data_IF_311420633597
#
_entry.id   IF_311420633597
#
_cell.length_a   1.000
_cell.length_b   1.000
_cell.length_c   1.000
_cell.angle_alpha   90.00
_cell.angle_beta   90.00
_cell.angle_gamma   90.00
#
_symmetry.space_group_name_H-M   'P 1'
#
loop_
_entity.id
_entity.type
_entity.pdbx_description
1 polymer ?
#
# COMPACT_ATOMS: atom_id res chain seq x y z
N UNK A 1 -18.55 -8.53 -14.92
CA UNK A 1 -17.01 -8.50 -15.42
C UNK A 1 -16.66 -7.38 -15.50
N UNK A 2 -15.23 -7.28 -15.74
CA UNK A 2 -14.24 -5.97 -15.73
C UNK A 2 -14.62 -5.21 -16.23
N UNK A 3 -14.44 -4.07 -16.39
CA UNK A 3 -14.02 -2.92 -17.57
C UNK A 3 -13.17 -3.32 -18.69
N UNK A 4 -13.05 -3.87 -19.78
CA UNK A 4 -12.15 -4.17 -20.57
C UNK A 4 -11.04 -2.92 -20.70
N UNK A 5 -11.58 -1.70 -21.09
CA UNK A 5 -10.85 -0.13 -21.18
C UNK A 5 -10.17 0.11 -20.43
N UNK A 6 -10.74 -0.27 -18.85
CA UNK A 6 -9.62 0.13 -17.62
C UNK A 6 -8.60 -0.67 -17.70
N UNK A 7 -8.72 -1.87 -17.79
CA UNK A 7 -7.82 -3.30 -17.39
C UNK A 7 -6.61 -2.65 -18.71
N UNK A 8 -7.13 -2.60 -19.73
CA UNK A 8 -6.07 -1.62 -20.72
C UNK A 8 -5.09 -0.48 -20.29
N UNK A 9 -5.81 -0.16 -19.72
CA UNK A 9 -5.26 1.17 -19.29
C UNK A 9 -3.76 0.97 -17.50
N UNK A 10 -4.68 -0.36 -17.02
CA UNK A 10 -3.86 -0.51 -16.10
C UNK A 10 -2.27 -1.27 -16.40
N UNK A 11 -3.03 -2.06 -17.38
CA UNK A 11 -1.51 -3.18 -18.37
C UNK A 11 -0.43 -2.06 -19.02
N UNK A 12 -0.93 -0.95 -19.67
CA UNK A 12 -0.24 0.17 -20.08
C UNK A 12 0.60 1.09 -18.77
N UNK A 13 0.09 0.83 -17.36
CA UNK A 13 1.02 1.62 -16.80
C UNK A 13 1.94 0.52 -16.18
N UNK A 14 2.06 -0.96 -16.32
CA UNK A 14 2.64 -1.85 -16.10
C UNK A 14 2.77 -1.96 -14.13
N UNK A 15 1.71 -1.99 -14.09
CA UNK A 15 1.72 -2.02 -12.38
C UNK A 15 2.45 -3.74 -12.12
N UNK A 16 2.98 -3.97 -10.84
CA UNK A 16 3.05 -5.12 -10.64
C UNK A 16 2.45 -5.42 -9.47
N UNK A 17 2.38 -5.13 -8.41
CA UNK A 17 1.80 -5.49 -7.46
C UNK A 17 0.49 -4.77 -6.91
N UNK A 18 -0.96 -5.13 -6.53
CA UNK A 18 -1.84 -4.58 -5.82
C UNK A 18 -2.12 -4.48 -4.63
N UNK A 19 -1.91 -3.70 -3.77
CA UNK A 19 -2.58 -3.52 -2.37
C UNK A 19 -4.35 -3.57 -2.15
N UNK A 20 -4.69 -4.99 -1.61
CA UNK A 20 -6.49 -4.96 -1.01
C UNK A 20 -6.61 -5.63 0.50
N UNK A 21 -7.96 -5.50 0.78
CA UNK A 21 -8.18 -3.89 1.08
C UNK A 21 -7.17 -2.97 1.37
N UNK A 22 -7.20 -1.65 1.34
CA UNK A 22 -6.26 -0.98 1.86
C UNK A 22 -6.87 0.54 2.62
N UNK A 23 -6.25 1.10 2.84
CA UNK A 23 -6.52 2.22 3.69
C UNK A 23 -7.62 1.94 4.80
N UNK A 24 -8.34 3.15 5.45
CA UNK A 24 -9.02 2.53 6.85
C UNK A 24 -9.93 1.83 6.81
N UNK A 25 -10.63 1.38 5.85
CA UNK A 25 -11.86 0.08 5.85
C UNK A 25 -11.42 -0.67 6.07
N UNK A 26 -10.48 -1.22 6.18
CA UNK A 26 -9.57 -2.36 6.33
C UNK A 26 -10.36 -2.88 8.06
N UNK A 27 -10.04 -1.87 8.76
CA UNK A 27 -9.75 -2.07 10.02
C UNK A 27 -11.27 -2.27 10.50
N UNK A 28 -12.58 -1.78 9.96
CA UNK A 28 -13.69 -2.25 9.89
C UNK A 28 -14.75 -3.54 9.19
N UNK A 29 -13.56 -4.12 8.31
CA UNK A 29 -14.13 -4.83 7.50
C UNK A 29 -13.76 -6.32 7.80
N UNK A 30 -15.18 -7.14 7.91
CA UNK A 30 -14.71 -8.78 7.50
C UNK A 30 -15.21 -9.41 6.49
N UNK A 31 -13.37 -9.83 5.77
CA UNK A 31 -13.51 -10.71 4.57
C UNK A 31 -14.31 -11.85 4.56
N UNK A 32 -15.08 -11.89 5.60
CA UNK A 32 -15.83 -13.16 5.00
C UNK A 32 -17.55 -12.74 4.48
N UNK A 33 -17.65 -11.64 4.99
CA UNK A 33 -18.81 -10.71 3.88
C UNK A 33 -18.43 -10.64 2.39
N UNK A 34 -17.19 -10.65 2.01
CA UNK A 34 -16.62 -10.45 0.45
C UNK A 34 -16.67 -12.15 0.13
N UNK A 35 -16.94 -12.70 0.44
CA UNK A 35 -17.16 -13.77 -0.43
C UNK A 35 -18.54 -14.79 -0.50
N UNK A 36 -18.22 -15.96 -1.52
CA UNK A 36 -19.43 -16.43 -1.89
C UNK A 36 -20.16 -15.72 -2.48
N UNK A 37 -21.62 -16.48 -2.88
CA UNK A 37 -22.66 -15.61 -3.92
C UNK A 37 -23.10 -14.15 -3.79
N UNK A 38 -22.83 -13.31 -4.69
CA UNK A 38 -22.64 -11.77 -4.54
C UNK A 38 -24.32 -11.17 -3.83
N UNK A 39 -25.22 -11.94 -4.34
CA UNK A 39 -26.69 -11.89 -3.48
C UNK A 39 -26.93 -12.31 -1.96
N UNK A 40 -26.17 -13.61 -1.64
CA UNK A 40 -25.92 -13.46 -0.29
C UNK A 40 -25.31 -12.36 0.54
N UNK A 41 -24.25 -11.98 0.14
CA UNK A 41 -23.35 -11.13 0.94
C UNK A 41 -24.36 -10.18 1.55
N UNK A 42 -23.92 -9.87 2.99
CA UNK A 42 -24.71 -8.78 3.55
C UNK A 42 -24.09 -7.43 2.85
N UNK A 43 -25.04 -6.38 3.03
CA UNK A 43 -24.51 -5.16 3.09
C UNK A 43 -24.35 -4.25 4.56
N UNK A 44 -22.97 -3.63 4.68
CA UNK A 44 -22.79 -3.10 5.72
C UNK A 44 -22.77 -1.43 5.63
N UNK A 45 -22.49 -0.60 6.78
CA UNK A 45 -21.75 0.13 6.95
C UNK A 45 -20.30 0.49 7.00
N UNK A 46 -20.07 0.93 5.86
CA UNK A 46 -18.41 1.34 6.40
C UNK A 46 -18.08 2.50 7.24
N UNK A 47 -17.66 2.31 8.29
CA UNK A 47 -17.92 3.45 9.15
C UNK A 47 -16.32 4.30 9.07
N UNK A 48 -15.62 3.72 8.51
CA UNK A 48 -14.44 4.86 8.16
C UNK A 48 -14.17 5.84 6.86
N UNK A 49 -15.36 5.82 6.14
CA UNK A 49 -15.90 6.40 4.75
C UNK A 49 -17.19 6.62 4.65
N UNK A 50 -17.57 6.72 5.79
CA UNK A 50 -19.52 6.70 5.61
C UNK A 50 -19.88 6.43 5.05
N UNK A 51 -20.20 5.41 4.14
CA UNK A 51 -20.58 5.05 2.69
C UNK A 51 -21.54 3.54 3.41
N UNK A 52 -22.12 2.97 2.19
CA UNK A 52 -22.96 2.07 2.21
C UNK A 52 -21.94 0.85 1.59
N UNK A 53 -21.11 -0.30 1.99
CA UNK A 53 -20.75 -1.52 1.12
C UNK A 53 -21.87 -2.53 0.82
N UNK A 54 -21.51 -2.74 -0.04
CA UNK A 54 -22.06 -3.84 -0.69
C UNK A 54 -21.33 -5.36 -0.80
N UNK A 55 -20.28 -4.90 -0.29
CA UNK A 55 -19.27 -6.78 -0.53
C UNK A 55 -19.22 -6.81 -2.01
N UNK A 56 -19.96 -6.79 -2.99
CA UNK A 56 -19.88 -6.96 -4.46
C UNK A 56 -18.82 -7.43 -4.99
N UNK A 57 -17.67 -6.74 -4.44
CA UNK A 57 -16.06 -6.92 -5.03
C UNK A 57 -15.11 -7.30 -3.31
N UNK A 58 -14.97 -8.73 -3.12
CA UNK A 58 -14.15 -9.16 -2.16
C UNK A 58 -13.23 -10.19 -2.82
N UNK A 59 -12.68 -11.36 -1.80
CA UNK A 59 -11.30 -11.61 -2.16
C UNK A 59 -11.13 -12.67 -2.96
N UNK A 60 -12.24 -13.12 -3.49
CA UNK A 60 -12.30 -14.08 -4.95
C UNK A 60 -12.46 -12.99 -6.37
N UNK A 61 -12.77 -11.66 -6.09
CA UNK A 61 -13.15 -10.87 -7.47
C UNK A 61 -11.36 -10.26 -7.61
N UNK A 62 -10.73 -9.63 -6.64
CA UNK A 62 -9.38 -9.44 -6.67
C UNK A 62 -8.27 -10.32 -7.31
N UNK A 63 -8.45 -11.38 -6.94
CA UNK A 63 -7.88 -12.82 -7.53
C UNK A 63 -7.51 -12.71 -8.52
N UNK A 64 -9.29 -12.88 -8.78
CA UNK A 64 -9.73 -12.73 -10.24
C UNK A 64 -9.04 -11.68 -11.20
N UNK A 65 -9.29 -10.55 -10.42
CA UNK A 65 -8.73 -9.07 -11.46
C UNK A 65 -7.25 -9.25 -11.50
N UNK A 66 -6.77 -9.48 -10.40
CA UNK A 66 -5.03 -9.82 -10.70
C UNK A 66 -4.78 -10.38 -11.46
N UNK A 67 -5.41 -11.43 -11.78
CA UNK A 67 -4.75 -12.47 -13.27
C UNK A 67 -5.50 -12.01 -13.95
N UNK A 68 -6.77 -11.40 -14.49
CA UNK A 68 -7.15 -10.68 -15.78
C UNK A 68 -6.10 -9.84 -15.76
N UNK A 69 -5.38 -9.18 -15.27
CA UNK A 69 -4.66 -7.53 -15.25
C UNK A 69 -3.20 -8.00 -15.14
N UNK A 70 -3.10 -9.09 -14.71
CA UNK A 70 -1.12 -9.68 -14.38
C UNK A 70 -0.61 -8.75 -13.39
N UNK A 71 -1.62 -8.97 -12.56
CA UNK A 71 -0.89 -8.45 -11.29
C UNK A 71 -0.36 -9.19 -10.31
N UNK A 72 0.65 -9.23 -9.18
CA UNK A 72 0.28 -9.66 -8.19
C UNK A 72 -0.43 -9.19 -7.06
N UNK A 73 -0.93 -10.17 -6.19
CA UNK A 73 -1.84 -9.39 -4.61
C UNK A 73 -1.00 -8.80 -3.70
N UNK A 74 -1.02 -8.14 -3.60
CA UNK A 74 -0.45 -7.64 -1.61
C UNK A 74 -2.02 -7.38 -0.88
N UNK A 75 -2.15 -8.68 0.17
CA UNK A 75 -3.30 -8.72 0.98
C UNK A 75 -3.11 -8.34 2.68
N UNK A 76 -4.07 -7.38 3.22
CA UNK A 76 -3.90 -6.59 4.10
C UNK A 76 -5.58 -7.88 4.58
N UNK A 77 -4.40 -7.71 5.87
CA UNK A 77 -6.13 -8.20 7.49
C UNK A 77 -6.43 -7.71 8.42
N UNK A 78 -7.22 -7.44 8.87
CA UNK A 78 -7.79 -6.46 9.93
C UNK A 78 -7.04 -7.02 11.02
N UNK A 79 -6.52 -5.78 11.36
CA UNK A 79 -6.04 -5.64 13.21
C UNK A 79 -6.60 -4.50 14.02
N UNK A 80 -7.63 -3.91 13.46
CA UNK A 80 -8.64 -3.40 14.27
C UNK A 80 -9.78 -3.80 14.99
N UNK A 81 -10.52 -4.47 14.18
CA UNK A 81 -11.70 -4.88 14.63
C UNK A 81 -11.41 -6.81 14.60
N UNK A 82 -10.70 -6.95 13.65
CA UNK A 82 -10.35 -8.12 13.49
C UNK A 82 -9.37 -9.04 14.57
N UNK A 83 -9.87 -10.65 14.79
CA UNK A 83 -8.54 -11.07 15.39
C UNK A 83 -7.38 -11.40 14.48
N UNK A 84 -6.11 -12.57 15.70
CA UNK A 84 -5.00 -13.04 14.57
C UNK A 84 -5.52 -13.89 13.99
N UNK A 85 -6.56 -15.10 14.93
CA UNK A 85 -7.36 -16.21 14.09
C UNK A 85 -7.90 -15.86 12.66
N UNK A 86 -8.52 -15.07 12.62
CA UNK A 86 -9.19 -14.11 10.76
C UNK A 86 -7.98 -13.66 9.96
N UNK A 87 -6.86 -13.59 10.77
CA UNK A 87 -5.73 -13.53 9.72
C UNK A 87 -5.15 -14.60 9.44
N UNK A 88 -4.52 -15.61 9.86
CA UNK A 88 -4.68 -16.77 9.84
C UNK A 88 -5.70 -17.31 8.51
N UNK A 89 -7.18 -17.65 8.77
CA UNK A 89 -8.00 -17.85 8.34
C UNK A 89 -8.00 -17.59 6.78
N UNK A 90 -7.91 -15.97 6.94
CA UNK A 90 -7.77 -15.62 5.85
C UNK A 90 -6.75 -15.85 4.73
N UNK A 91 -5.24 -16.29 5.14
CA UNK A 91 -4.25 -17.16 4.53
C UNK A 91 -4.49 -18.22 4.32
N UNK A 92 -5.21 -19.14 5.40
CA UNK A 92 -6.07 -20.25 5.08
C UNK A 92 -6.73 -20.67 3.76
N UNK A 93 -7.63 -19.98 3.72
CA UNK A 93 -8.44 -19.36 2.36
C UNK A 93 -7.97 -19.16 1.11
N UNK A 94 -6.46 -18.40 1.26
CA UNK A 94 -6.05 -18.46 0.26
C UNK A 94 -4.77 -19.36 -0.23
N UNK A 95 -4.67 -19.78 0.98
CA UNK A 95 -2.98 -20.75 0.39
C UNK A 95 -2.96 -22.09 0.46
N UNK A 96 -4.10 -22.78 1.19
CA UNK A 96 -4.42 -24.27 1.78
C UNK A 96 -5.02 -24.72 0.84
N UNK A 97 -4.40 -26.25 0.23
CA UNK A 97 -4.62 -26.56 -0.94
C UNK A 97 -6.19 -27.15 -1.08
N UNK A 98 -6.74 -27.57 0.10
CA UNK A 98 -8.26 -28.31 0.42
C UNK A 98 -8.09 -29.74 1.83
N UNK A 99 -9.23 -29.26 1.90
CA UNK A 99 -9.29 -30.33 3.02
C UNK A 99 -9.74 -29.74 4.54
N UNK A 100 -9.81 -28.91 4.33
CA UNK A 100 -10.56 -27.78 5.84
C UNK A 100 -11.82 -26.79 5.44
N UNK A 101 -12.42 -26.46 6.12
CA UNK A 101 -13.66 -26.20 6.14
C UNK A 101 -13.53 -24.56 5.34
N UNK A 102 -12.49 -23.74 5.65
CA UNK A 102 -12.13 -22.51 5.26
C UNK A 102 -11.27 -22.36 3.81
N UNK A 103 -10.74 -23.65 3.67
CA UNK A 103 -10.11 -23.90 1.89
C UNK A 103 -11.28 -24.49 1.45
N UNK A 104 -12.01 -25.16 1.44
CA UNK A 104 -13.21 -26.07 1.18
C UNK A 104 -13.92 -24.62 0.32
N UNK A 105 -14.41 -23.74 1.46
CA UNK A 105 -15.37 -22.33 0.79
C UNK A 105 -14.58 -21.74 -0.58
N UNK A 106 -13.20 -21.86 -0.62
CA UNK A 106 -12.62 -21.27 -1.74
C UNK A 106 -12.91 -21.67 -2.87
N UNK A 107 -13.47 -23.39 -2.35
CA UNK A 107 -12.87 -24.48 -3.90
C UNK A 107 -14.52 -24.57 -4.39
N UNK A 108 -15.51 -24.33 -3.73
CA UNK A 108 -16.89 -23.88 -3.29
C UNK A 108 -17.77 -22.19 -4.12
N UNK A 109 -16.44 -21.71 -4.00
CA UNK A 109 -16.79 -20.21 -4.84
C UNK A 109 -16.21 -20.55 -6.34
N UNK A 110 -15.45 -22.01 -6.38
CA UNK A 110 -15.05 -21.75 -8.13
C UNK A 110 -13.34 -21.28 -8.13
N UNK A 111 -12.99 -21.79 -6.38
CA UNK A 111 -11.53 -21.68 -7.03
C UNK A 111 -11.11 -22.65 -6.53
N UNK A 112 -11.01 -23.76 -7.33
CA UNK A 112 -10.15 -25.13 -6.91
C UNK A 112 -8.61 -25.00 -6.68
N UNK A 113 -7.97 -24.35 -6.90
CA UNK A 113 -6.85 -23.87 -6.59
C UNK A 113 -6.36 -23.40 -5.69
N UNK A 114 -5.36 -23.18 -5.05
CA UNK A 114 -5.07 -21.88 -4.33
C UNK A 114 -4.25 -20.38 -5.16
N UNK A 115 -5.01 -19.44 -4.44
CA UNK A 115 -4.66 -18.41 -4.91
C UNK A 115 -3.14 -18.13 -4.99
N UNK A 116 -2.41 -17.88 -3.62
CA UNK A 116 -0.80 -18.47 -3.02
C UNK A 116 -0.55 -16.73 -3.09
N UNK A 117 -0.97 -15.81 -2.34
CA UNK A 117 -0.72 -15.10 -2.54
C UNK A 117 0.45 -14.95 -1.37
N UNK A 118 1.82 -14.07 -1.54
CA UNK A 118 2.77 -13.74 -1.18
C UNK A 118 2.89 -12.91 -0.03
N UNK A 119 2.03 -11.65 -0.54
CA UNK A 119 2.28 -10.52 0.60
C UNK A 119 1.60 -9.87 1.28
N UNK A 120 2.03 -10.01 2.19
CA UNK A 120 0.50 -9.12 3.51
C UNK A 120 0.85 -8.56 4.40
N UNK A 121 0.19 -7.80 4.19
CA UNK A 121 -0.01 -6.56 5.52
C UNK A 121 -0.72 -6.55 6.54
N UNK A 122 -0.23 -6.16 7.76
CA UNK A 122 -0.55 -6.68 9.11
C UNK A 122 -1.05 -5.64 9.60
N UNK A 123 -2.59 -5.48 9.05
CA UNK A 123 -3.05 -3.75 9.73
C UNK A 123 -2.53 -2.81 8.71
N UNK A 124 -3.24 -1.42 9.13
CA UNK A 124 -2.98 -0.72 8.08
C UNK A 124 -3.38 0.25 9.01
N UNK A 125 -2.47 1.90 9.14
CA UNK A 125 -2.01 3.04 10.15
C UNK A 125 -2.79 2.68 11.28
N UNK A 126 -2.31 1.71 12.32
CA UNK A 126 -2.52 1.24 13.29
C UNK A 126 -2.34 2.45 14.77
N UNK A 127 -1.40 3.49 14.44
CA UNK A 127 -0.87 4.34 14.83
C UNK A 127 -1.81 5.55 15.01
N UNK A 128 -2.44 5.64 13.83
CA UNK A 128 -3.58 7.08 13.88
C UNK A 128 -5.11 6.67 14.51
N UNK A 129 -5.30 8.12 15.21
CA UNK A 129 -6.25 7.96 16.27
C UNK A 129 -7.54 7.86 15.09
N UNK A 130 -7.81 8.23 13.87
CA UNK A 130 -8.36 8.01 13.29
C UNK A 130 -9.14 6.78 12.64
N UNK A 131 -7.84 6.12 13.11
CA UNK A 131 -7.85 4.00 12.74
C UNK A 131 -9.09 3.24 13.88
N UNK A 132 -10.09 2.88 13.42
CA UNK A 132 -10.91 1.89 14.24
C UNK A 132 -10.06 0.61 15.14
N UNK A 133 -10.05 1.08 16.25
CA UNK A 133 -9.17 0.25 16.82
C UNK A 133 -8.03 0.10 16.68
N UNK A 134 -7.51 1.35 16.46
CA UNK A 134 -6.14 2.01 16.79
C UNK A 134 -5.41 1.40 18.34
N UNK A 135 -4.30 1.47 18.32
CA UNK A 135 -3.49 1.23 19.24
C UNK A 135 -2.46 1.60 20.05
N UNK A 136 -1.78 1.35 20.89
CA UNK A 136 -0.45 2.01 21.34
C UNK A 136 0.85 0.86 20.68
N UNK A 137 2.07 1.84 19.49
CA UNK A 137 3.01 0.92 19.87
C UNK A 137 3.22 -0.53 20.36
N UNK A 138 3.34 -0.56 21.68
CA UNK A 138 3.47 -1.52 22.25
C UNK A 138 2.47 -3.20 21.86
N UNK A 139 1.15 -2.52 22.18
CA UNK A 139 0.21 -3.11 22.01
C UNK A 139 -0.42 -3.81 20.37
N UNK A 140 -0.11 -3.30 19.20
CA UNK A 140 0.58 -3.42 18.51
C UNK A 140 0.99 -4.11 18.01
N UNK A 141 2.55 -4.00 18.35
CA UNK A 141 3.51 -4.46 17.86
C UNK A 141 3.14 -6.13 18.39
N UNK A 142 2.37 -6.21 19.74
CA UNK A 142 2.56 -7.86 20.27
C UNK A 142 1.15 -8.56 19.55
N UNK A 143 0.25 -7.86 19.26
CA UNK A 143 -0.66 -8.24 18.24
C UNK A 143 0.09 -8.94 17.07
N UNK A 144 0.59 -8.02 16.20
CA UNK A 144 1.33 -8.42 14.85
C UNK A 144 2.16 -9.22 15.28
N UNK A 145 2.99 -9.20 16.13
CA UNK A 145 3.64 -10.77 16.12
C UNK A 145 2.89 -12.17 16.26
N UNK A 146 1.77 -11.51 17.58
CA UNK A 146 1.17 -12.99 17.36
C UNK A 146 0.47 -13.28 15.90
N UNK A 147 -0.07 -12.27 15.57
CA UNK A 147 -0.76 -12.65 13.90
C UNK A 147 0.18 -13.16 12.67
N UNK A 148 1.38 -12.42 12.96
CA UNK A 148 2.49 -12.86 12.37
C UNK A 148 3.03 -14.37 12.41
N UNK A 149 2.94 -14.63 13.42
CA UNK A 149 3.18 -16.17 13.98
C UNK A 149 2.27 -17.95 13.25
N UNK A 150 0.54 -16.86 13.57
CA UNK A 150 -0.29 -17.75 13.16
C UNK A 150 -0.52 -17.46 11.70
N UNK A 151 0.01 -16.38 10.88
CA UNK A 151 -0.21 -16.09 9.68
C UNK A 151 0.85 -17.20 8.64
N UNK A 152 2.00 -17.24 9.36
CA UNK A 152 3.05 -18.31 8.69
C UNK A 152 2.78 -19.82 9.44
N UNK A 153 2.38 -20.24 10.14
CA UNK A 153 1.91 -21.45 10.12
C UNK A 153 0.56 -22.08 9.29
N UNK A 154 -0.36 -21.27 9.26
CA UNK A 154 -1.17 -21.21 8.65
C UNK A 154 -1.08 -21.73 7.12
N UNK A 155 0.10 -20.40 6.44
CA UNK A 155 0.56 -20.88 5.05
C UNK A 155 1.79 -22.39 5.09
N UNK A 156 2.00 -22.70 6.35
CA UNK A 156 2.50 -24.43 6.53
C UNK A 156 3.91 -23.90 6.88
N UNK A 157 4.15 -22.85 7.07
CA UNK A 157 5.93 -22.47 7.55
C UNK A 157 6.19 -22.72 8.84
N UNK A 158 7.10 -23.55 9.28
CA UNK A 158 7.27 -23.99 10.22
C UNK A 158 8.93 -24.00 10.87
N UNK A 159 9.38 -23.60 11.81
CA UNK A 159 10.86 -23.78 12.09
C UNK A 159 11.58 -23.63 11.20
N UNK A 160 11.35 -22.38 10.47
CA UNK A 160 12.38 -21.46 9.23
C UNK A 160 11.87 -21.86 7.95
N UNK A 161 11.28 -22.76 7.77
CA UNK A 161 11.12 -23.98 6.66
C UNK A 161 9.89 -23.14 6.11
N UNK A 162 10.40 -23.06 4.22
CA UNK A 162 9.02 -22.35 3.22
C UNK A 162 7.82 -23.77 3.64
N UNK A 163 6.87 -22.91 3.51
CA UNK A 163 5.42 -23.59 3.70
C UNK A 163 5.32 -24.01 1.68
N UNK A 164 4.56 -24.78 1.79
CA UNK A 164 4.37 -25.47 0.11
C UNK A 164 4.29 -24.52 -1.06
N UNK A 165 3.38 -23.21 -0.65
CA UNK A 165 3.55 -22.24 -1.39
C UNK A 165 4.65 -21.08 -1.12
N UNK A 166 6.08 -21.34 -0.97
CA UNK A 166 7.03 -20.77 -0.61
C UNK A 166 6.58 -20.05 1.13
N UNK A 167 7.46 -18.89 1.18
CA UNK A 167 7.32 -17.72 2.98
C UNK A 167 6.99 -16.77 2.27
N UNK A 168 6.27 -16.29 2.99
CA UNK A 168 4.95 -15.03 3.02
C UNK A 168 6.00 -14.26 3.33
N UNK A 169 5.74 -12.84 2.58
CA UNK A 169 6.01 -11.70 2.86
C UNK A 169 5.43 -10.86 3.77
N UNK A 170 5.75 -10.58 5.05
CA UNK A 170 4.85 -9.96 6.09
C UNK A 170 5.06 -9.17 6.47
N UNK A 171 4.35 -7.60 6.07
CA UNK A 171 4.61 -6.09 6.43
C UNK A 171 3.63 -5.52 7.64
N UNK A 172 4.65 -5.16 8.80
CA UNK A 172 3.81 -4.93 9.46
C UNK A 172 3.65 -2.96 9.51
N UNK A 173 2.55 -2.88 10.17
CA UNK A 173 2.13 -1.18 10.05
C UNK A 173 3.53 -0.50 10.29
N UNK A 174 3.73 0.85 10.27
CA UNK A 174 4.46 1.65 10.58
C UNK A 174 3.91 3.17 10.99
N UNK A 175 4.58 4.25 10.81
CA UNK A 175 4.05 5.58 10.95
C UNK A 175 3.07 5.58 9.99
N UNK A 176 2.22 6.07 10.03
CA UNK A 176 0.94 6.90 9.11
C UNK A 176 1.49 7.94 8.37
N UNK A 177 2.51 8.26 8.99
CA UNK A 177 2.75 9.21 8.57
C UNK A 177 4.02 10.36 9.43
N UNK A 178 5.45 10.93 8.99
CA UNK A 178 6.06 11.43 9.95
C UNK A 178 5.75 12.46 10.61
N UNK A 179 4.90 13.29 10.39
CA UNK A 179 4.10 14.53 11.49
C UNK A 179 3.21 13.95 12.35
N UNK A 180 3.25 12.95 12.74
CA UNK A 180 2.91 11.82 14.13
C UNK A 180 3.34 12.17 15.58
N UNK A 181 2.62 12.69 16.62
CA UNK A 181 3.13 12.76 17.68
C UNK A 181 3.85 11.11 18.25
N UNK A 182 3.95 10.29 17.88
CA UNK A 182 4.14 8.65 17.77
C UNK A 182 5.81 8.80 17.24
N UNK A 183 6.15 8.95 15.78
CA UNK A 183 7.12 9.15 15.04
C UNK A 183 8.26 9.97 15.72
N UNK A 184 9.48 8.69 15.30
CA UNK A 184 9.55 7.41 15.23
C UNK A 184 9.78 6.17 16.30
N UNK A 185 9.09 6.63 17.39
CA UNK A 185 9.00 5.79 18.23
C UNK A 185 8.02 5.02 18.18
N UNK A 186 7.02 4.89 17.18
CA UNK A 186 6.10 3.72 17.13
C UNK A 186 6.88 2.84 16.30
N UNK A 187 7.44 2.85 15.36
CA UNK A 187 8.64 2.77 14.45
C UNK A 187 9.36 1.03 15.00
N UNK A 188 10.10 2.23 16.45
CA UNK A 188 10.86 1.16 16.80
C UNK A 188 10.23 0.45 17.78
N UNK A 189 9.39 0.48 18.29
CA UNK A 189 8.50 -0.03 19.56
C UNK A 189 8.43 -1.22 18.39
N UNK A 190 7.23 -0.94 17.49
CA UNK A 190 7.03 -1.98 16.64
C UNK A 190 8.10 -3.16 16.42
N UNK A 191 8.79 -2.81 15.60
CA UNK A 191 10.01 -3.31 15.12
C UNK A 191 10.64 -4.14 16.12
N UNK A 192 10.87 -3.83 17.52
CA UNK A 192 11.37 -4.70 18.47
C UNK A 192 10.98 -5.78 18.83
N UNK A 193 9.29 -5.95 18.34
CA UNK A 193 8.03 -7.12 18.84
C UNK A 193 8.32 -8.09 17.79
N UNK A 194 8.43 -7.61 16.07
CA UNK A 194 7.94 -7.92 15.31
C UNK A 194 9.30 -8.48 13.98
N UNK A 195 10.61 -7.86 14.46
CA UNK A 195 11.73 -8.03 13.77
C UNK A 195 12.05 -9.19 12.82
N UNK A 196 11.61 -10.07 13.91
CA UNK A 196 11.84 -11.41 13.09
C UNK A 196 11.37 -12.20 12.42
N UNK A 197 9.91 -11.96 12.85
CA UNK A 197 8.73 -12.34 11.42
C UNK A 197 8.47 -11.28 10.64
N UNK A 198 8.63 -9.77 10.84
CA UNK A 198 8.22 -9.03 9.48
C UNK A 198 9.33 -9.33 8.33
N UNK A 199 8.95 -8.55 7.58
CA UNK A 199 10.32 -8.80 6.40
C UNK A 199 10.05 -7.56 5.77
N UNK A 200 8.99 -6.38 5.79
CA UNK A 200 9.01 -4.99 5.81
C UNK A 200 8.01 -4.22 6.07
N UNK A 201 8.86 -2.93 6.70
CA UNK A 201 7.91 -1.77 7.67
C UNK A 201 7.09 -1.15 6.51
N UNK A 202 5.92 -1.24 7.18
CA UNK A 202 5.15 0.14 5.98
C UNK A 202 5.07 1.18 6.80
N UNK A 203 5.03 1.98 5.15
CA UNK A 203 5.08 3.95 5.89
C UNK A 203 4.02 4.50 4.62
N UNK A 204 3.42 5.39 5.26
CA UNK A 204 2.49 6.08 4.80
C UNK A 204 3.09 7.67 4.11
N UNK A 205 2.81 8.42 3.42
CA UNK A 205 2.52 10.00 3.27
C UNK A 205 1.92 10.52 1.98
N UNK A 206 1.00 11.71 2.43
CA UNK A 206 0.57 12.44 1.39
C UNK A 206 0.98 13.82 1.44
N UNK A 207 0.86 14.23 0.23
CA UNK A 207 1.02 15.35 -0.28
C UNK A 207 0.51 16.41 -0.85
N UNK A 208 0.47 17.87 -0.37
CA UNK A 208 -0.56 18.85 -1.07
C UNK A 208 -0.48 20.00 -1.05
N UNK A 209 -0.76 20.75 -2.82
CA UNK A 209 -0.48 22.20 -2.52
C UNK A 209 -1.24 22.81 -1.45
N UNK A 210 -0.52 23.73 -0.92
CA UNK A 210 -1.08 24.90 -0.02
C UNK A 210 -0.91 26.40 0.22
N UNK A 211 -1.90 26.97 -0.76
CA UNK A 211 -1.91 28.32 -0.87
C UNK A 211 -1.16 29.10 0.58
N UNK A 212 -1.39 28.61 1.69
CA UNK A 212 -1.49 29.84 2.57
C UNK A 212 0.21 29.22 3.06
N UNK A 213 0.95 28.53 2.39
CA UNK A 213 2.69 28.55 2.58
C UNK A 213 3.12 30.05 1.71
N UNK A 214 4.43 30.10 2.51
CA UNK A 214 5.06 31.22 2.16
C UNK A 214 5.71 31.07 0.67
N UNK A 215 6.26 30.16 0.42
CA UNK A 215 6.19 29.58 -1.33
C UNK A 215 5.76 28.36 -1.59
N UNK A 216 4.32 28.77 -2.22
CA UNK A 216 3.45 27.92 -2.03
C UNK A 216 3.76 26.44 -3.22
N UNK A 217 4.17 26.59 -4.50
CA UNK A 217 4.93 26.35 -5.84
C UNK A 217 6.40 25.62 -5.52
N UNK A 218 7.05 26.30 -4.79
CA UNK A 218 8.26 25.69 -3.90
C UNK A 218 8.36 24.74 -3.22
N UNK A 219 7.69 24.91 -2.10
CA UNK A 219 7.09 23.90 -0.92
C UNK A 219 6.67 22.90 -1.91
N UNK A 220 5.71 22.66 -2.43
CA UNK A 220 5.04 21.58 -3.08
C UNK A 220 6.38 20.79 -4.09
N UNK A 221 7.06 21.30 -4.86
CA UNK A 221 7.80 21.12 -5.66
C UNK A 221 8.88 20.22 -4.50
N UNK A 222 9.14 20.35 -3.95
CA UNK A 222 10.12 20.29 -2.56
C UNK A 222 9.46 19.04 -2.08
N UNK A 223 8.72 18.35 -1.98
CA UNK A 223 8.19 17.29 -1.69
C UNK A 223 8.81 15.68 -1.84
N UNK A 224 9.64 16.05 -2.33
CA UNK A 224 10.67 15.24 -2.89
C UNK A 224 11.61 14.68 -2.33
N UNK A 225 11.93 16.08 -1.27
CA UNK A 225 13.42 16.28 -0.16
C UNK A 225 12.45 15.43 1.16
N UNK A 226 11.10 15.96 1.69
CA UNK A 226 10.45 15.65 2.85
C UNK A 226 10.38 13.78 2.48
N UNK A 227 10.10 13.50 1.80
CA UNK A 227 9.93 11.89 1.55
C UNK A 227 11.24 11.21 1.29
N UNK A 228 12.38 11.91 0.78
CA UNK A 228 13.64 10.97 1.02
C UNK A 228 14.26 11.25 2.77
N UNK A 229 13.90 12.50 3.35
CA UNK A 229 14.19 12.40 4.45
C UNK A 229 13.45 11.25 5.64
N UNK A 230 12.04 11.31 5.33
CA UNK A 230 11.53 10.45 5.76
C UNK A 230 11.92 8.80 5.25
N UNK A 231 12.14 8.66 4.36
CA UNK A 231 12.66 7.49 4.42
C UNK A 231 14.21 6.77 5.06
N UNK A 232 14.91 8.32 5.13
CA UNK A 232 16.13 8.30 6.09
C UNK A 232 15.89 7.68 7.05
N UNK A 233 14.84 8.54 7.78
CA UNK A 233 14.77 8.07 9.11
C UNK A 233 14.42 6.52 9.54
N UNK A 234 13.70 6.14 8.90
CA UNK A 234 12.78 4.52 8.82
C UNK A 234 14.23 3.88 8.54
N UNK A 235 14.88 4.00 7.46
CA UNK A 235 16.43 3.64 7.55
C UNK A 235 17.16 3.27 8.39
N UNK A 236 17.53 4.44 9.31
CA UNK A 236 18.13 4.10 10.46
C UNK A 236 17.70 3.92 11.97
N UNK A 237 15.92 3.59 11.65
CA UNK A 237 15.33 3.06 12.96
C UNK A 237 15.56 1.48 12.76
N UNK A 238 15.40 0.93 11.27
CA UNK A 238 15.39 -0.25 10.91
C UNK A 238 16.85 -1.04 11.44
N UNK A 239 17.83 -0.53 11.29
CA UNK A 239 19.37 -0.71 11.20
C UNK A 239 19.54 -0.44 13.01
N UNK A 240 19.21 0.37 13.93
CA UNK A 240 18.93 0.43 15.21
C UNK A 240 18.80 -0.91 15.71
N UNK A 241 17.26 -1.17 15.29
CA UNK A 241 16.66 -2.04 15.60
C UNK A 241 17.10 -3.89 15.67
N UNK A 242 17.90 -3.40 13.92
CA UNK A 242 18.65 -4.85 13.34
C UNK A 242 20.05 -5.17 14.86
N UNK A 243 20.57 -3.88 14.68
CA UNK A 243 21.85 -3.99 15.44
C UNK A 243 21.32 -4.49 16.73
N UNK A 244 20.59 -3.96 17.37
CA UNK A 244 19.72 -4.10 18.78
C UNK A 244 19.47 -5.92 19.23
N UNK A 245 18.90 -6.15 18.25
CA UNK A 245 18.15 -8.26 17.98
C UNK A 245 19.53 -8.70 17.67
N UNK A 246 20.72 -8.02 17.46
CA UNK A 246 21.65 -8.90 16.64
C UNK A 246 21.46 -9.62 15.65
N UNK A 247 20.66 -9.77 14.53
CA UNK A 247 20.30 -9.54 13.35
C UNK A 247 20.76 -9.46 12.42
N UNK A 248 20.92 -10.61 11.90
CA UNK A 248 21.77 -10.92 10.23
C UNK A 248 20.66 -10.62 8.96
N UNK A 249 18.93 -10.50 9.48
CA UNK A 249 18.43 -10.74 8.97
C UNK A 249 18.30 -8.86 8.12
N UNK A 250 17.93 -8.37 6.64
CA UNK A 250 17.95 -7.23 6.45
C UNK A 250 16.23 -7.06 5.85
N UNK A 251 15.62 -6.30 6.57
CA UNK A 251 14.37 -5.76 6.71
C UNK A 251 14.45 -4.49 5.76
N UNK A 252 13.17 -4.27 4.58
CA UNK A 252 13.43 -3.27 3.84
C UNK A 252 11.83 -2.62 4.15
N UNK A 253 11.37 -1.81 3.42
CA UNK A 253 10.61 -0.45 3.53
C UNK A 253 9.12 -0.93 2.10
N UNK A 254 7.73 -0.67 3.21
CA UNK A 254 6.84 -0.94 2.16
C UNK A 254 6.30 0.32 2.57
N UNK A 255 6.27 0.93 1.06
CA UNK A 255 5.69 2.59 0.80
C UNK A 255 4.37 2.03 0.30
N UNK A 256 3.58 1.88 1.19
CA UNK A 256 2.26 0.90 0.45
C UNK A 256 1.27 2.01 0.36
N UNK A 257 1.27 3.47 0.73
CA UNK A 257 0.19 4.12 0.46
C UNK A 257 0.92 5.99 0.17
N UNK A 258 0.65 6.15 -0.82
CA UNK A 258 1.40 7.32 -0.69
C UNK A 258 1.01 8.17 -2.32
N UNK A 259 0.34 9.38 -2.19
CA UNK A 259 0.11 10.10 -3.20
C UNK A 259 0.17 11.52 -3.10
N UNK A 260 -0.42 12.32 -4.06
CA UNK A 260 -1.06 14.21 -3.97
C UNK A 260 -2.59 13.87 -3.06
N UNK A 261 -2.91 14.25 -2.14
CA UNK A 261 -4.22 14.65 -2.41
C UNK A 261 -4.09 15.80 -2.04
N UNK A 262 -5.82 16.84 -2.02
CA UNK A 262 -5.54 17.47 -0.97
C UNK A 262 -7.18 17.40 0.12
N UNK A 263 -6.71 17.35 0.86
CA UNK A 263 -7.00 16.12 2.43
C UNK A 263 -8.59 17.81 2.55
N UNK A 264 -8.22 18.29 2.20
CA UNK A 264 -9.22 19.75 2.62
C UNK A 264 -10.60 20.28 1.99
N UNK A 265 -10.61 19.03 0.97
CA UNK A 265 -12.37 19.29 0.04
C UNK A 265 -13.58 19.04 0.90
N UNK A 266 -14.11 19.43 0.80
CA UNK A 266 -15.61 19.12 1.78
C UNK A 266 -16.24 18.20 1.20
N UNK A 267 -16.56 16.76 1.75
CA UNK A 267 -17.49 16.03 1.49
C UNK A 267 -18.62 16.57 0.60
N UNK A 268 -18.91 16.37 -0.72
CA UNK A 268 -19.99 16.77 -1.47
C UNK A 268 -21.31 16.02 -1.38
N UNK A 269 -20.91 14.64 -1.06
CA UNK A 269 -21.98 12.74 -1.04
C UNK A 269 -22.56 12.96 0.46
N UNK A 270 -24.23 12.42 0.33
CA UNK A 270 -24.52 12.51 1.66
C UNK A 270 -24.04 11.12 2.47
N UNK A 271 -23.88 11.23 3.35
CA UNK A 271 -23.84 10.22 4.29
C UNK A 271 -24.20 8.77 4.03
N UNK A 272 -23.66 7.59 4.38
CA UNK A 272 -24.24 6.26 3.75
C UNK A 272 -24.20 6.09 2.41
N UNK A 273 -24.16 6.99 1.55
CA UNK A 273 -24.77 6.56 0.23
C UNK A 273 -24.07 5.41 -0.50
N UNK A 274 -24.05 4.52 -1.49
CA UNK A 274 -23.82 3.19 -2.02
C UNK A 274 -23.06 4.23 -3.51
N UNK A 275 -21.08 3.58 -3.08
CA UNK A 275 -20.52 4.02 -4.09
C UNK A 275 -20.47 5.80 -4.36
N UNK A 276 -19.92 6.16 -3.40
CA UNK A 276 -19.96 7.62 -3.63
C UNK A 276 -18.91 8.50 -4.25
N UNK A 277 -19.16 9.82 -5.30
CA UNK A 277 -17.95 10.21 -5.59
C UNK A 277 -16.99 10.88 -4.38
N UNK A 278 -16.15 9.79 -3.80
CA UNK A 278 -15.24 10.61 -2.95
C UNK A 278 -13.49 10.59 -3.29
N UNK A 279 -13.34 11.95 -3.76
CA UNK A 279 -11.71 11.99 -3.42
C UNK A 279 -11.12 11.85 -5.39
N UNK A 280 -12.27 12.60 -5.81
CA UNK A 280 -12.03 12.49 -7.27
C UNK A 280 -11.35 13.75 -7.66
N UNK A 281 -9.94 13.99 -6.96
CA UNK A 281 -9.19 14.81 -7.40
C UNK A 281 -8.72 15.30 -9.13
N UNK A 282 -8.87 16.55 -9.48
CA UNK A 282 -8.27 16.67 -10.54
C UNK A 282 -6.87 16.84 -10.57
N UNK A 283 -5.60 16.19 -10.99
CA UNK A 283 -4.29 16.80 -11.76
C UNK A 283 -4.11 17.59 -12.42
N UNK A 284 -3.26 18.40 -11.89
CA UNK A 284 -2.95 19.42 -12.78
C UNK A 284 -1.22 19.20 -13.56
N UNK A 285 -0.93 20.21 -13.95
CA UNK A 285 0.66 19.89 -14.57
C UNK A 285 1.73 19.99 -13.17
N UNK A 286 1.49 20.74 -12.42
CA UNK A 286 2.44 20.80 -11.11
C UNK A 286 2.31 19.59 -10.25
N UNK A 287 0.91 18.88 -10.34
CA UNK A 287 1.22 17.37 -9.60
C UNK A 287 1.84 16.56 -10.29
N UNK A 288 1.79 16.62 -11.39
CA UNK A 288 2.35 15.66 -12.72
C UNK A 288 3.79 15.41 -12.15
N UNK A 289 4.45 16.71 -12.11
CA UNK A 289 5.97 17.27 -11.67
C UNK A 289 6.40 16.70 -10.35
N UNK A 290 5.75 17.01 -9.00
CA UNK A 290 5.70 16.52 -8.00
C UNK A 290 5.75 15.13 -8.04
N UNK A 291 4.95 14.46 -8.35
CA UNK A 291 4.60 12.86 -8.29
C UNK A 291 5.86 12.38 -9.43
N UNK A 292 6.27 12.75 -10.18
CA UNK A 292 7.74 12.10 -11.10
C UNK A 292 8.69 12.53 -10.18
N UNK A 293 9.25 13.74 -8.82
CA UNK A 293 9.37 13.84 -8.23
C UNK A 293 9.69 12.91 -7.10
N UNK A 294 8.83 12.25 -6.51
CA UNK A 294 8.24 11.36 -5.69
C UNK A 294 8.88 10.25 -6.01
N UNK A 295 8.33 9.41 -7.24
CA UNK A 295 8.92 8.10 -7.47
C UNK A 295 10.15 8.36 -7.84
N UNK A 296 10.67 9.36 -7.97
CA UNK A 296 12.10 9.46 -8.16
C UNK A 296 13.07 8.67 -6.91
N UNK A 297 12.21 10.03 -5.89
CA UNK A 297 13.01 9.17 -4.76
C UNK A 297 12.51 7.64 -4.45
N UNK A 298 11.73 7.42 -4.59
CA UNK A 298 11.42 6.19 -4.57
C UNK A 298 12.88 5.13 -5.03
N UNK A 299 12.89 5.48 -6.19
CA UNK A 299 14.03 4.94 -6.93
C UNK A 299 15.34 4.90 -6.11
N UNK A 300 15.41 6.29 -5.88
CA UNK A 300 16.92 6.27 -5.25
C UNK A 300 17.56 5.82 -4.24
N UNK A 301 16.07 5.37 -3.34
CA UNK A 301 15.98 4.62 -2.01
C UNK A 301 15.88 3.28 -2.38
N UNK A 302 15.40 2.47 -2.89
CA UNK A 302 15.12 1.08 -3.86
C UNK A 302 16.24 -0.03 -2.93
N UNK A 303 17.48 0.72 -2.41
CA UNK A 303 18.31 -0.34 -1.18
C UNK A 303 17.02 -0.30 0.01
N UNK A 304 16.43 0.26 -0.19
CA UNK A 304 15.83 0.01 1.18
C UNK A 304 13.78 -0.38 0.76
N UNK A 305 13.33 0.60 0.22
CA UNK A 305 12.52 0.50 -0.62
C UNK A 305 12.10 -0.49 -1.03
N UNK A 306 12.01 -1.51 -0.72
CA UNK A 306 11.32 -3.00 -1.10
C UNK A 306 9.93 -2.95 -2.49
N UNK A 307 8.87 -2.51 -2.30
CA UNK A 307 7.76 -2.11 -2.52
C UNK A 307 6.76 -0.66 -2.48
N UNK A 308 6.26 -0.14 -3.42
CA UNK A 308 5.63 1.34 -3.37
C UNK A 308 4.51 1.14 -4.10
N UNK A 309 3.55 1.58 -3.00
CA UNK A 309 2.16 1.52 -3.75
C UNK A 309 1.23 2.86 -3.85
N UNK A 310 0.95 2.89 -4.92
CA UNK A 310 0.35 4.36 -5.18
C UNK A 310 -1.20 4.16 -4.43
N UNK A 311 -1.91 4.78 -3.59
CA UNK A 311 -3.12 5.52 -3.21
C UNK A 311 -3.97 6.31 -3.93
N UNK A 312 -4.94 6.08 -4.82
CA UNK A 312 -5.04 4.91 -5.46
C UNK A 312 -5.11 4.95 -6.85
N UNK A 313 -5.41 3.74 -7.29
CA UNK A 313 -5.43 3.50 -9.14
C UNK A 313 -6.40 3.74 -10.24
N UNK A 314 -7.66 4.00 -9.35
CA UNK A 314 -8.60 4.39 -10.37
C UNK A 314 -9.77 5.23 -9.45
N UNK A 315 -10.51 6.15 -10.12
CA UNK A 315 -11.41 7.04 -9.72
C UNK A 315 -10.74 7.79 -8.48
N UNK A 316 -10.24 7.44 -7.01
CA UNK A 316 -10.00 7.76 -6.14
C UNK A 316 -8.35 8.07 -5.87
N UNK A 317 -8.26 9.21 -5.83
CA UNK A 317 -7.51 10.16 -6.21
C UNK A 317 -6.26 9.53 -7.38
N UNK A 318 -6.52 9.22 -8.30
CA UNK A 318 -5.94 8.13 -9.01
C UNK A 318 -5.22 8.80 -10.41
N UNK A 319 -4.68 7.89 -11.04
CA UNK A 319 -4.18 8.63 -12.38
C UNK A 319 -5.22 7.46 -13.68
N UNK A 320 -6.06 6.95 -13.11
CA UNK A 320 -6.96 6.46 -14.20
C UNK A 320 -8.24 6.88 -13.74
N UNK A 321 -9.46 8.00 -14.68
CA UNK A 321 -10.74 8.04 -14.05
C UNK A 321 -11.58 7.60 -15.28
N UNK A 322 -13.10 7.16 -14.58
CA UNK A 322 -13.88 6.66 -15.21
C UNK A 322 -15.23 7.45 -15.43
N UNK A 323 -16.18 7.56 -16.33
CA UNK A 323 -17.17 7.66 -16.48
C UNK A 323 -18.35 6.68 -16.09
N UNK A 324 -19.15 6.82 -15.73
CA UNK A 324 -20.39 5.52 -15.02
C UNK A 324 -21.17 5.28 -16.75
N UNK A 325 -20.69 4.39 -17.62
CA UNK A 325 -21.46 4.30 -18.90
C UNK A 325 -20.51 4.97 -19.46
N UNK A 326 -19.22 5.44 -19.26
CA UNK A 326 -19.08 6.21 -20.40
C UNK A 326 -17.47 6.08 -20.14
N UNK A 327 -16.66 6.85 -20.96
CA UNK A 327 -15.09 7.04 -21.11
C UNK A 327 -14.39 6.71 -20.24
N UNK A 328 -13.33 5.92 -20.09
CA UNK A 328 -12.18 6.09 -19.25
C UNK A 328 -11.29 7.14 -19.80
N UNK A 329 -10.09 8.01 -19.25
CA UNK A 329 -9.36 8.94 -19.45
C UNK A 329 -8.33 8.96 -17.89
N UNK A 330 -6.85 9.05 -18.99
CA UNK A 330 -5.67 9.70 -18.01
C UNK A 330 -5.52 10.81 -17.27
N UNK A 331 -5.12 10.67 -16.21
CA UNK A 331 -4.58 12.05 -15.51
C UNK A 331 -3.34 12.23 -15.89
N UNK A 332 -2.60 13.43 -15.23
CA UNK A 332 -1.81 13.78 -15.38
C UNK A 332 -0.67 13.39 -14.96
N UNK A 333 -1.02 12.94 -13.88
CA UNK A 333 -0.14 11.67 -12.82
C UNK A 333 0.32 10.34 -13.77
N UNK A 334 -0.47 9.90 -14.76
CA UNK A 334 -0.59 8.51 -15.50
C UNK A 334 0.69 8.31 -16.27
N UNK A 335 0.79 9.53 -16.75
CA UNK A 335 2.14 9.76 -17.42
C UNK A 335 3.44 9.58 -16.81
N UNK A 336 3.91 9.90 -15.69
CA UNK A 336 5.58 9.72 -14.81
C UNK A 336 5.43 8.32 -14.62
N UNK A 337 4.19 7.73 -13.90
CA UNK A 337 4.03 6.42 -13.71
C UNK A 337 4.08 5.90 -14.67
N UNK A 338 3.61 6.04 -15.90
CA UNK A 338 3.91 4.68 -17.12
C UNK A 338 5.41 4.80 -17.43
N UNK A 339 5.55 6.10 -17.45
CA UNK A 339 7.13 6.52 -18.05
C UNK A 339 7.90 5.64 -16.92
N UNK A 340 8.40 5.29 -15.75
CA UNK A 340 9.07 5.11 -14.68
C UNK A 340 9.08 3.49 -14.85
N UNK A 341 7.73 3.18 -14.63
CA UNK A 341 7.09 1.98 -14.27
C UNK A 341 7.50 0.62 -15.57
N UNK A 342 7.29 1.45 -16.70
CA UNK A 342 7.67 0.80 -18.05
C UNK A 342 9.21 0.58 -18.16
N UNK A 343 10.01 1.56 -17.49
CA UNK A 343 11.38 1.84 -17.91
C UNK A 343 12.58 1.19 -16.73
N UNK A 344 12.05 1.47 -15.37
CA UNK A 344 12.72 1.30 -13.92
C UNK A 344 13.28 -0.61 -14.01
N UNK A 345 13.33 -0.83 -14.66
CA UNK A 345 14.21 -2.28 -14.77
C UNK A 345 15.97 -2.13 -14.36
N UNK A 346 16.27 -2.92 -13.38
CA UNK A 346 17.71 -3.30 -13.58
C UNK A 346 18.35 -2.77 -12.00
N UNK A 347 19.16 -1.69 -12.46
CA UNK A 347 19.72 -0.85 -10.99
C UNK A 347 19.23 0.59 -11.57
N UNK A 348 19.48 0.88 -10.11
CA UNK A 348 19.44 2.58 -10.30
C UNK A 348 21.00 2.72 -10.33
N UNK A 349 21.46 4.05 -11.20
CA UNK A 349 22.82 4.85 -11.01
C UNK A 349 22.52 5.82 -10.62
N UNK A 350 23.50 6.41 -9.30
CA UNK A 350 23.29 7.50 -9.27
C UNK A 350 23.85 8.64 -10.42
N UNK A 351 22.31 9.55 -10.33
CA UNK A 351 22.45 10.78 -11.13
C UNK A 351 22.46 11.81 -10.40
N UNK A 352 23.78 12.81 -10.92
CA UNK A 352 24.33 14.65 -10.55
C UNK A 352 23.80 15.06 -11.91
N UNK A 353 22.99 15.67 -11.27
CA UNK A 353 22.49 17.27 -12.05
C UNK A 353 22.97 18.15 -11.61
N UNK A 354 23.46 19.07 -12.58
CA UNK A 354 23.80 20.45 -12.37
C UNK A 354 22.76 21.50 -12.77
N UNK A 355 22.05 21.61 -11.59
CA UNK A 355 21.22 22.63 -12.28
C UNK A 355 20.76 23.82 -11.38
N UNK A 356 20.58 24.83 -11.23
CA UNK A 356 19.92 26.45 -10.86
C UNK A 356 19.17 25.16 -9.05
N UNK A 357 19.47 25.90 -8.02
CA UNK A 357 18.77 25.57 -7.24
C UNK A 357 17.44 26.24 -6.60
N UNK A 358 16.30 26.23 -5.93
CA UNK A 358 15.44 26.79 -5.41
C UNK A 358 15.07 26.38 -3.83
N UNK A 359 14.70 27.68 -3.39
CA UNK A 359 14.48 27.36 -2.01
C UNK A 359 13.06 26.66 -1.57
N UNK A 360 12.95 25.91 -0.65
CA UNK A 360 11.60 25.15 -0.50
C UNK A 360 11.79 25.26 1.27
N UNK A 361 10.81 24.89 1.89
CA UNK A 361 10.37 24.82 3.09
C UNK A 361 11.20 23.35 3.96
N UNK A 362 12.07 22.42 2.78
CA UNK A 362 12.73 21.42 3.21
C UNK A 362 14.02 21.89 3.22
N UNK A 363 14.53 23.08 2.63
CA UNK A 363 16.07 23.32 2.36
C UNK A 363 16.56 23.88 1.20
N UNK A 364 17.19 23.75 -0.02
CA UNK A 364 17.59 23.99 -1.13
C UNK A 364 17.34 22.61 -1.88
N UNK A 365 16.63 22.69 -2.87
CA UNK A 365 16.44 21.83 -3.69
C UNK A 365 16.74 21.89 -5.22
N UNK A 366 16.66 20.98 -5.69
CA UNK A 366 16.90 21.21 -7.35
C UNK A 366 15.68 20.25 -7.71
N UNK A 367 14.84 20.84 -8.98
CA UNK A 367 13.90 19.68 -9.45
C UNK A 367 14.88 18.85 -10.70
N UNK A 368 14.90 17.66 -10.51
CA UNK A 368 15.79 16.75 -11.34
C UNK A 368 14.48 15.76 -11.84
N UNK A 369 13.90 15.73 -13.00
CA UNK A 369 13.13 14.80 -14.11
C UNK A 369 14.48 13.49 -14.06
N UNK A 370 15.33 13.46 -13.88
CA UNK A 370 15.98 12.82 -14.43
C UNK A 370 16.77 11.28 -13.83
N UNK A 371 16.43 10.36 -14.29
CA UNK A 371 16.82 9.42 -13.52
C UNK A 371 17.33 8.48 -14.89
N UNK A 372 18.31 7.93 -14.68
CA UNK A 372 18.97 7.20 -15.96
C UNK A 372 19.39 5.57 -14.97
N UNK A 373 18.03 4.60 -14.93
CA UNK A 373 18.05 3.09 -14.86
C UNK A 373 18.93 2.45 -15.86
N UNK A 374 20.05 2.03 -15.77
CA UNK A 374 20.15 0.54 -16.66
C UNK A 374 19.85 -0.79 -16.33
N UNK A 375 19.60 -2.14 -17.16
CA UNK A 375 18.88 -2.70 -17.16
C UNK A 375 19.66 -3.80 -15.86
N UNK A 376 19.56 -4.08 -14.95
CA UNK A 376 19.87 -5.01 -14.02
C UNK A 376 18.75 -5.29 -13.06
N UNK A 377 18.29 -6.41 -13.02
CA UNK A 377 17.19 -7.01 -11.75
C UNK A 377 17.15 -5.76 -10.77
N UNK A 378 15.80 -5.35 -10.96
CA UNK A 378 15.16 -5.09 -9.08
C UNK A 378 13.70 -5.66 -9.19
N UNK A 379 14.10 -6.92 -7.85
CA UNK A 379 13.17 -7.29 -7.21
C UNK A 379 12.20 -6.43 -7.22
N UNK A 380 11.24 -5.77 -7.51
CA UNK A 380 10.14 -5.27 -6.81
C UNK A 380 10.24 -3.52 -6.99
N UNK A 381 9.91 -3.19 -7.37
CA UNK A 381 9.01 -1.79 -7.41
C UNK A 381 7.77 -1.53 -7.99
N UNK A 382 6.59 -1.68 -7.42
CA UNK A 382 5.55 -1.04 -8.34
C UNK A 382 4.51 -0.59 -7.57
#
# INVERSE_FOLDING_TARGET
GFRGDVIGLIRELNVPIVRYPGGNFLSGYDWHDGIGPKEERPVRLDLAWFTTETNEFGTDEIMKWCRVAGIAPMMAVNMGTGTILDAARLVEYCNHPGGTTISEMRRANGASEPYNVKYWCIGNEMDGPWQIGHLSADEYGKKALEAAKVMRWANGEMDGNAGPNGKLKLIVSGSSNHEMPTFPEWDRVVLEHTYKEADLLSMHRYYMYSASRKRPLEDFLGSADDMAEYIGTLKATIEYVRAKERSQKRMGISFDEWNIWTVNVPRREPLWKRAPHLLEDVYTFQDSLVFAGLMNTLLNNCDAVRAACLAQLVNVIAPIMTEKGGRTFRQTSFYPFRAIANNASGCTVRAISDSDTFENMYGSARLSLIHISEPTRLDVIS
#
